data_IF_725791232857
#
_entry.id   IF_725791232857
#
_cell.length_a   1.000
_cell.length_b   1.000
_cell.length_c   1.000
_cell.angle_alpha   90.00
_cell.angle_beta   90.00
_cell.angle_gamma   90.00
#
_symmetry.space_group_name_H-M   'P 1'
#
loop_
_entity.id
_entity.type
_entity.pdbx_description
1 polymer ?
#
# COMPACT_ATOMS: atom_id res chain seq x y z
N UNK A 1 1.88 18.57 27.03
CA UNK A 1 1.82 17.27 26.08
C UNK A 1 1.72 17.67 24.44
N UNK A 2 0.40 18.54 23.82
CA UNK A 2 0.39 18.85 22.87
C UNK A 2 1.46 19.08 21.74
N UNK A 3 2.19 20.12 22.29
CA UNK A 3 3.55 20.81 21.49
C UNK A 3 5.30 19.67 21.39
N UNK A 4 5.03 19.00 22.32
CA UNK A 4 5.69 17.82 22.07
C UNK A 4 5.24 16.64 20.45
N UNK A 5 3.90 16.02 20.70
CA UNK A 5 3.80 15.60 19.42
C UNK A 5 3.78 16.64 18.18
N UNK A 6 3.48 17.78 18.38
CA UNK A 6 3.71 18.86 17.04
C UNK A 6 4.93 19.08 16.37
N UNK A 7 5.68 19.25 17.33
CA UNK A 7 7.50 18.49 17.40
C UNK A 7 7.88 17.58 16.69
N UNK A 8 7.94 16.51 16.94
CA UNK A 8 8.23 15.58 16.51
C UNK A 8 7.21 14.82 15.48
N UNK A 9 6.20 14.75 14.80
CA UNK A 9 5.42 15.05 13.80
C UNK A 9 6.10 15.69 12.35
N UNK A 10 6.45 17.19 13.03
CA UNK A 10 7.41 18.23 12.02
C UNK A 10 8.59 17.78 11.43
N UNK A 11 9.73 16.76 12.37
CA UNK A 11 11.05 16.28 12.73
C UNK A 11 11.28 15.26 11.11
N UNK A 12 9.41 14.57 11.94
CA UNK A 12 9.78 13.43 11.19
C UNK A 12 9.26 13.81 9.75
N UNK A 13 8.64 14.86 9.53
CA UNK A 13 8.04 15.30 8.16
C UNK A 13 9.19 15.35 7.05
N UNK A 14 9.86 16.26 7.69
CA UNK A 14 11.54 16.48 7.13
C UNK A 14 12.28 15.39 6.64
N UNK A 15 12.61 14.43 7.56
CA UNK A 15 13.84 13.55 7.52
C UNK A 15 13.17 12.31 6.47
N UNK A 16 11.70 12.22 6.08
CA UNK A 16 11.41 10.92 5.78
C UNK A 16 11.61 11.24 4.36
N UNK A 17 10.93 12.50 4.03
CA UNK A 17 10.54 13.31 2.99
C UNK A 17 12.32 13.01 1.91
N UNK A 18 12.98 13.23 2.11
CA UNK A 18 14.48 13.93 2.15
C UNK A 18 15.02 12.61 1.42
N UNK A 19 14.68 11.32 1.72
CA UNK A 19 15.31 10.01 1.15
C UNK A 19 14.34 9.34 0.45
N UNK A 20 12.75 10.11 -0.03
CA UNK A 20 12.28 9.42 -1.01
C UNK A 20 12.64 9.95 -2.15
N UNK A 21 12.79 11.47 -2.08
CA UNK A 21 12.51 12.47 -3.14
C UNK A 21 14.13 12.32 -4.02
N UNK A 22 14.86 11.88 -3.18
CA UNK A 22 16.71 11.69 -3.66
C UNK A 22 16.87 10.36 -4.94
N UNK A 23 15.72 9.54 -5.11
CA UNK A 23 15.25 8.55 -6.02
C UNK A 23 14.32 9.01 -7.31
N UNK A 24 14.19 9.82 -7.05
CA UNK A 24 12.77 10.22 -8.03
C UNK A 24 13.13 11.14 -9.75
N UNK A 25 14.64 10.88 -10.18
CA UNK A 25 15.45 11.50 -10.81
C UNK A 25 15.24 10.87 -12.42
N UNK A 26 14.85 10.14 -11.90
CA UNK A 26 13.89 9.41 -13.57
C UNK A 26 12.79 9.84 -14.26
N UNK A 27 13.97 11.04 -15.23
CA UNK A 27 13.04 11.51 -16.54
C UNK A 27 11.98 10.69 -17.01
N UNK A 28 10.43 10.45 -16.43
CA UNK A 28 9.72 9.31 -17.04
C UNK A 28 9.67 9.97 -18.63
N UNK A 29 10.47 9.61 -19.42
CA UNK A 29 10.28 9.17 -20.97
C UNK A 29 8.91 9.05 -21.19
N UNK A 30 8.02 10.01 -22.17
CA UNK A 30 6.91 9.82 -22.34
C UNK A 30 7.28 9.09 -24.01
N UNK A 31 7.21 7.48 -23.64
CA UNK A 31 7.53 6.84 -25.26
C UNK A 31 5.78 6.84 -25.57
N UNK A 32 5.99 6.58 -26.73
CA UNK A 32 4.46 6.95 -27.39
C UNK A 32 3.96 4.82 -27.45
N UNK A 33 2.82 4.76 -26.87
CA UNK A 33 2.84 3.24 -27.20
C UNK A 33 2.09 2.55 -28.00
N UNK A 34 2.61 1.58 -28.74
CA UNK A 34 2.38 0.89 -29.97
C UNK A 34 0.61 0.56 -29.76
N UNK A 35 -0.10 0.55 -30.87
CA UNK A 35 -1.29 0.35 -30.73
C UNK A 35 -2.28 -0.54 -30.39
N UNK A 36 -2.12 -1.50 -29.35
CA UNK A 36 -2.68 -2.49 -29.00
C UNK A 36 -2.89 -2.71 -27.32
N UNK A 37 -2.43 -1.70 -26.88
CA UNK A 37 -2.41 -1.89 -25.32
C UNK A 37 -4.08 -1.73 -24.39
N UNK A 38 -4.39 -2.68 -24.08
CA UNK A 38 -5.50 -3.05 -23.48
C UNK A 38 -5.70 -1.94 -22.30
N UNK A 39 -6.63 -0.74 -22.41
CA UNK A 39 -6.65 0.15 -21.57
C UNK A 39 -7.07 -0.63 -20.47
N UNK A 40 -6.60 -0.78 -18.87
CA UNK A 40 -6.58 -0.56 -17.84
C UNK A 40 -8.22 -0.17 -17.69
N UNK A 41 -9.26 -0.80 -17.81
CA UNK A 41 -10.48 -0.31 -16.97
C UNK A 41 -11.15 -0.82 -15.86
N UNK A 42 -11.33 -0.16 -14.70
CA UNK A 42 -11.58 -0.85 -12.95
C UNK A 42 -13.04 -1.06 -13.40
N UNK A 43 -14.05 -1.99 -13.15
CA UNK A 43 -15.14 -2.13 -13.02
C UNK A 43 -15.69 -1.66 -11.60
N UNK A 44 -17.06 -1.33 -11.21
CA UNK A 44 -17.91 -1.05 -10.24
C UNK A 44 -17.85 -2.41 -9.51
N UNK A 45 -18.21 -3.49 -10.21
CA UNK A 45 -18.37 -4.89 -9.18
C UNK A 45 -16.72 -4.84 -8.65
N UNK A 46 -15.88 -5.04 -8.89
CA UNK A 46 -14.02 -5.41 -8.29
C UNK A 46 -14.21 -3.96 -7.45
N UNK A 47 -14.39 -2.85 -8.00
CA UNK A 47 -14.48 -1.67 -6.91
C UNK A 47 -15.28 -2.11 -5.33
N UNK A 48 -16.65 -2.49 -5.48
CA UNK A 48 -17.48 -2.98 -4.81
C UNK A 48 -17.18 -4.08 -3.79
N UNK A 49 -16.33 -5.04 -4.35
CA UNK A 49 -15.93 -6.20 -4.05
C UNK A 49 -14.53 -5.81 -3.30
N UNK A 50 -13.76 -4.63 -3.37
CA UNK A 50 -12.79 -4.28 -2.53
C UNK A 50 -12.53 -3.70 -1.69
N UNK A 51 -13.96 -2.84 -1.21
CA UNK A 51 -14.69 -2.69 -0.61
C UNK A 51 -15.42 -3.12 0.92
N UNK A 52 -16.18 -4.05 0.24
CA UNK A 52 -16.48 -4.46 0.78
C UNK A 52 -15.50 -5.95 1.85
N UNK A 53 -14.54 -5.93 1.58
CA UNK A 53 -13.23 -6.63 1.88
C UNK A 53 -12.17 -6.15 2.60
N UNK A 54 -12.92 -4.67 3.01
CA UNK A 54 -12.05 -3.65 3.67
C UNK A 54 -11.79 -4.09 5.31
N UNK A 55 -10.76 -4.34 6.29
CA UNK A 55 -10.55 -4.48 7.42
C UNK A 55 -11.33 -3.31 8.22
N UNK A 56 -12.56 -3.57 8.62
CA UNK A 56 -13.32 -2.25 9.25
C UNK A 56 -12.14 -1.72 10.08
N UNK A 57 -11.60 -2.23 10.94
CA UNK A 57 -10.70 -1.48 12.03
C UNK A 57 -9.36 -1.40 11.60
N UNK A 58 -9.35 -0.38 10.70
CA UNK A 58 -7.88 -0.46 10.06
C UNK A 58 -7.90 0.90 10.64
N UNK A 59 -6.52 1.58 10.74
CA UNK A 59 -6.27 3.07 11.36
C UNK A 59 -7.10 3.84 10.13
N UNK A 60 -7.36 5.00 10.23
CA UNK A 60 -7.71 5.82 9.04
C UNK A 60 -6.84 6.58 8.64
N UNK A 61 -6.63 7.05 7.13
CA UNK A 61 -5.60 8.04 6.97
C UNK A 61 -5.87 9.11 6.81
N UNK A 62 -5.32 10.29 6.63
CA UNK A 62 -5.03 11.76 6.45
C UNK A 62 -6.78 12.42 6.60
N UNK A 63 -7.34 11.58 5.64
CA UNK A 63 -8.66 11.30 5.53
C UNK A 63 -9.53 11.78 6.45
N UNK A 64 -8.87 10.97 7.53
CA UNK A 64 -10.50 10.46 8.72
C UNK A 64 -11.41 9.42 8.27
N UNK A 65 -11.06 9.05 7.27
CA UNK A 65 -12.29 7.86 6.89
C UNK A 65 -11.86 6.20 7.08
N UNK A 66 -12.60 5.89 8.58
CA UNK A 66 -12.75 4.63 8.72
C UNK A 66 -12.57 3.48 8.10
N UNK A 67 -12.16 2.64 7.54
CA UNK A 67 -13.05 1.50 6.78
C UNK A 67 -14.12 0.61 7.04
N UNK A 68 -14.76 1.20 7.83
CA UNK A 68 -16.13 0.62 8.39
C UNK A 68 -17.03 1.22 7.48
N UNK A 69 -17.02 2.53 7.10
CA UNK A 69 -17.63 3.76 6.88
C UNK A 69 -17.56 3.22 5.05
N UNK A 70 -16.52 2.73 4.39
CA UNK A 70 -16.29 2.17 3.31
C UNK A 70 -17.04 0.98 2.83
N UNK A 71 -16.66 0.15 4.33
CA UNK A 71 -17.37 -1.16 3.75
C UNK A 71 -19.01 -0.68 4.17
N UNK A 72 -19.40 -0.56 4.92
CA UNK A 72 -21.06 -0.08 4.89
C UNK A 72 -21.35 0.33 3.75
N UNK A 73 -21.08 1.59 3.45
CA UNK A 73 -21.17 2.54 2.00
C UNK A 73 -20.56 2.23 0.89
N UNK A 74 -20.43 0.76 0.76
CA UNK A 74 -19.63 0.21 -0.60
C UNK A 74 -20.46 0.05 -1.67
N UNK A 75 -21.48 0.30 -1.99
CA UNK A 75 -22.47 0.21 -3.09
C UNK A 75 -22.74 1.57 -3.81
N UNK A 76 -22.76 2.73 -2.68
CA UNK A 76 -23.21 3.87 -2.92
C UNK A 76 -21.94 4.48 -3.71
N UNK A 77 -20.51 4.35 -2.96
CA UNK A 77 -19.12 4.65 -3.16
C UNK A 77 -18.32 3.90 -4.35
N UNK A 78 -18.86 2.88 -4.33
CA UNK A 78 -18.49 2.27 -5.83
C UNK A 78 -18.31 2.91 -6.72
N UNK A 79 -19.78 3.45 -7.33
CA UNK A 79 -19.56 4.20 -8.49
C UNK A 79 -18.99 5.25 -8.74
N UNK A 80 -19.47 5.99 -7.51
CA UNK A 80 -18.39 7.32 -7.66
C UNK A 80 -16.98 7.29 -7.19
N UNK A 81 -16.09 6.23 -6.92
CA UNK A 81 -15.25 6.03 -7.22
C UNK A 81 -14.59 5.10 -8.24
N UNK A 82 -15.26 4.54 -8.59
CA UNK A 82 -15.01 3.62 -10.24
C UNK A 82 -14.79 5.25 -11.08
N UNK A 83 -15.42 6.01 -11.50
CA UNK A 83 -15.50 6.87 -12.23
C UNK A 83 -14.26 7.76 -11.72
N UNK A 84 -13.90 7.85 -10.49
CA UNK A 84 -12.53 9.19 -10.14
C UNK A 84 -11.00 7.82 -10.39
N UNK A 85 -11.30 6.65 -10.36
CA UNK A 85 -10.51 6.25 -10.92
C UNK A 85 -10.17 5.50 -12.34
N UNK A 86 -11.23 5.71 -13.19
CA UNK A 86 -10.43 5.74 -14.12
C UNK A 86 -10.40 6.83 -14.84
N UNK A 87 -10.68 7.89 -14.75
CA UNK A 87 -10.11 9.23 -15.33
C UNK A 87 -8.74 9.23 -14.79
N UNK A 88 -8.98 8.74 -13.60
CA UNK A 88 -7.51 9.01 -12.67
C UNK A 88 -6.18 8.05 -13.81
N UNK A 89 -7.40 6.87 -14.30
CA UNK A 89 -6.16 5.74 -15.36
C UNK A 89 -5.36 6.29 -16.65
N UNK A 90 -7.04 7.48 -17.22
CA UNK A 90 -7.02 8.16 -18.19
C UNK A 90 -6.12 9.24 -18.49
N UNK A 91 -6.53 9.39 -17.54
CA UNK A 91 -5.55 10.85 -17.68
C UNK A 91 -4.03 10.61 -16.78
N UNK A 92 -3.50 9.57 -16.32
CA UNK A 92 -2.13 9.64 -15.24
C UNK A 92 -2.12 10.24 -14.37
N UNK A 93 -2.84 10.68 -13.94
CA UNK A 93 -3.01 11.68 -12.65
C UNK A 93 -3.63 11.05 -11.34
N UNK A 94 -3.01 10.77 -10.65
CA UNK A 94 -3.94 10.35 -8.58
C UNK A 94 -4.60 11.86 -8.10
N UNK A 95 -5.62 11.76 -7.24
CA UNK A 95 -5.25 12.85 -6.75
C UNK A 95 -4.84 13.16 -5.39
N UNK A 96 -4.82 14.15 -5.05
CA UNK A 96 -3.68 14.79 -4.42
C UNK A 96 -4.56 14.37 -2.41
N UNK A 97 -5.75 14.51 -2.79
CA UNK A 97 -6.16 14.13 -1.25
C UNK A 97 -5.68 11.87 -1.32
N UNK A 98 -5.85 11.97 -2.31
CA UNK A 98 -5.50 10.76 -2.45
C UNK A 98 -4.43 9.95 -1.93
N UNK A 99 -2.90 10.86 -2.87
CA UNK A 99 -1.24 10.67 -2.59
C UNK A 99 -1.06 11.10 -0.69
N UNK A 100 -1.72 11.51 -0.17
CA UNK A 100 -1.26 12.49 1.03
C UNK A 100 -1.23 11.23 1.61
N UNK A 101 -0.01 11.16 3.00
CA UNK A 101 -0.13 10.51 3.78
C UNK A 101 0.57 10.54 5.44
N UNK A 102 0.25 10.21 6.65
CA UNK A 102 0.45 10.36 7.35
C UNK A 102 1.66 9.61 8.09
N UNK A 103 2.65 9.68 8.22
CA UNK A 103 3.86 9.35 9.06
C UNK A 103 3.44 9.28 11.19
N UNK A 104 3.60 8.11 11.47
CA UNK A 104 3.11 7.64 13.27
C UNK A 104 4.34 7.15 13.26
N UNK A 105 5.47 7.52 14.28
CA UNK A 105 6.42 6.80 15.18
C UNK A 105 6.12 5.86 15.72
N UNK A 106 6.48 4.51 15.39
CA UNK A 106 6.19 3.69 16.97
C UNK A 106 7.38 3.20 17.07
N UNK A 107 7.87 3.19 18.71
CA UNK A 107 8.69 2.95 19.14
C UNK A 107 8.91 1.06 19.14
N UNK A 108 10.55 0.90 18.80
CA UNK A 108 10.83 -0.49 18.68
C UNK A 108 11.03 -1.41 20.04
N UNK A 109 11.50 -0.44 21.14
CA UNK A 109 11.80 -1.50 21.94
C UNK A 109 11.74 0.21 23.37
N UNK A 110 11.59 -0.29 24.58
CA UNK A 110 11.02 0.33 25.90
C UNK A 110 12.44 0.33 26.72
N UNK A 111 12.85 1.21 27.06
CA UNK A 111 12.66 3.08 27.20
C UNK A 111 13.21 3.36 25.55
N UNK A 112 13.01 4.39 24.96
CA UNK A 112 13.72 4.47 23.66
C UNK A 112 14.54 5.90 23.97
N UNK A 113 16.12 5.76 22.83
CA UNK A 113 16.45 6.94 23.59
C UNK A 113 17.24 7.46 22.18
N UNK A 114 17.31 7.17 20.94
CA UNK A 114 17.29 7.43 19.86
C UNK A 114 16.10 7.41 18.71
N UNK A 115 16.30 8.22 17.60
CA UNK A 115 15.04 8.82 16.99
C UNK A 115 15.44 7.06 16.45
N UNK A 116 16.37 6.40 15.80
CA UNK A 116 16.25 5.17 14.87
C UNK A 116 15.97 4.32 15.56
N UNK A 117 15.09 4.29 17.05
CA UNK A 117 14.39 3.49 17.97
C UNK A 117 13.05 3.39 17.67
N UNK A 118 12.54 4.44 16.70
CA UNK A 118 11.48 4.31 16.22
C UNK A 118 10.98 3.67 14.41
N UNK A 119 9.92 3.15 14.13
CA UNK A 119 9.69 2.41 12.88
C UNK A 119 8.62 3.64 12.55
N UNK A 120 8.77 4.48 11.29
CA UNK A 120 7.85 5.25 10.66
C UNK A 120 6.87 4.24 10.00
N UNK A 121 5.31 4.33 10.40
CA UNK A 121 4.55 3.83 9.84
C UNK A 121 3.72 5.35 8.80
N UNK A 122 3.49 4.52 7.77
CA UNK A 122 2.50 5.29 7.16
C UNK A 122 1.40 5.43 6.77
N UNK A 123 0.07 5.67 7.13
CA UNK A 123 -1.14 5.64 7.25
C UNK A 123 -1.70 6.33 6.28
N UNK A 124 -1.60 5.67 5.32
CA UNK A 124 -2.76 6.04 3.61
C UNK A 124 -3.83 5.75 3.70
N UNK A 125 -4.61 6.73 2.67
CA UNK A 125 -5.99 6.73 2.67
C UNK A 125 -6.30 5.23 2.12
N UNK A 126 -7.45 4.80 3.01
CA UNK A 126 -7.89 3.13 2.19
C UNK A 126 -8.26 2.71 1.67
N UNK A 127 -8.94 3.95 0.57
CA UNK A 127 -9.47 3.59 -0.62
C UNK A 127 -8.37 4.00 -1.89
N UNK A 128 -7.39 5.01 -1.08
CA UNK A 128 -5.83 4.75 -2.17
C UNK A 128 -5.00 3.15 -1.76
N UNK A 129 -5.11 2.17 -0.70
CA UNK A 129 -5.44 1.30 -0.82
C UNK A 129 -6.08 0.30 -1.29
N UNK A 130 -7.19 0.64 -1.57
CA UNK A 130 -8.14 -0.36 -2.99
C UNK A 130 -7.90 -0.33 -4.24
N UNK A 131 -7.68 1.40 -4.68
CA UNK A 131 -6.77 1.32 -6.09
C UNK A 131 -6.17 0.34 -6.30
N UNK A 132 -4.45 1.05 -5.17
CA UNK A 132 -3.28 0.00 -5.61
C UNK A 132 -3.44 -2.00 -5.81
N UNK A 133 -4.26 -2.18 -4.78
CA UNK A 133 -4.98 -3.52 -4.40
C UNK A 133 -5.50 -3.97 -6.17
N UNK A 134 -6.63 -3.02 -6.91
CA UNK A 134 -6.95 -3.24 -8.30
C UNK A 134 -6.17 -3.45 -8.83
N UNK A 135 -5.29 -2.43 -9.08
CA UNK A 135 -4.43 -2.26 -10.45
C UNK A 135 -2.85 -3.25 -10.24
N UNK A 136 -2.61 -3.73 -9.02
CA UNK A 136 -2.04 -5.00 -8.26
C UNK A 136 -2.29 -5.77 -8.63
N UNK A 137 -3.82 -5.92 -9.09
CA UNK A 137 -4.39 -7.44 -9.99
C UNK A 137 -4.02 -7.31 -11.33
N UNK A 138 -4.15 -6.64 -11.73
CA UNK A 138 -4.25 -6.51 -13.30
C UNK A 138 -2.56 -6.44 -13.79
N UNK A 139 -1.20 -5.81 -13.28
CA UNK A 139 -0.54 -6.29 -13.14
C UNK A 139 0.37 -7.99 -13.12
N UNK A 140 -0.45 -8.24 -12.61
CA UNK A 140 -0.45 -9.64 -11.81
C UNK A 140 -0.45 -10.94 -13.04
N UNK A 141 -1.67 -10.63 -13.31
CA UNK A 141 -2.27 -11.34 -14.53
C UNK A 141 -1.95 -10.72 -15.81
N UNK A 142 -1.40 -10.06 -16.05
CA UNK A 142 -0.29 -9.45 -16.94
C UNK A 142 1.16 -10.47 -16.91
N UNK A 143 1.20 -10.59 -16.15
CA UNK A 143 2.93 -11.02 -15.75
C UNK A 143 3.19 -12.44 -15.64
N UNK A 144 3.86 -13.23 -16.31
CA UNK A 144 4.21 -14.92 -16.56
C UNK A 144 4.07 -15.46 -15.01
N UNK A 145 3.73 -16.49 -14.76
CA UNK A 145 4.06 -17.36 -13.16
C UNK A 145 5.70 -17.48 -13.63
N UNK A 146 5.97 -16.77 -12.42
CA UNK A 146 7.41 -16.93 -12.05
C UNK A 146 7.66 -17.69 -11.52
N UNK A 147 8.64 -18.74 -11.84
CA UNK A 147 9.24 -20.04 -11.31
C UNK A 147 9.65 -20.08 -10.38
N UNK A 148 10.29 -19.31 -9.38
CA UNK A 148 10.22 -19.02 -7.93
C UNK A 148 9.35 -18.06 -7.54
N UNK A 149 8.45 -18.88 -5.94
CA UNK A 149 7.44 -17.73 -5.47
C UNK A 149 8.48 -16.87 -4.79
N UNK A 150 8.36 -15.85 -5.40
CA UNK A 150 8.44 -14.59 -4.73
C UNK A 150 7.42 -14.31 -4.14
N UNK A 151 6.93 -14.71 -2.86
CA UNK A 151 5.73 -13.85 -2.48
C UNK A 151 5.66 -12.76 -2.16
N UNK A 152 5.39 -11.91 -3.32
CA UNK A 152 4.96 -10.54 -2.83
C UNK A 152 3.42 -10.54 -2.38
N UNK A 153 3.31 -10.97 -1.45
CA UNK A 153 1.92 -10.87 -0.79
C UNK A 153 2.60 -9.96 0.14
N UNK A 154 1.73 -8.71 0.26
CA UNK A 154 1.77 -7.20 0.97
C UNK A 154 2.25 -7.87 2.44
N UNK A 155 3.26 -8.27 2.92
CA UNK A 155 3.64 -8.14 4.29
C UNK A 155 4.34 -6.74 4.64
N UNK A 156 3.92 -5.73 4.09
CA UNK A 156 4.34 -4.37 4.84
C UNK A 156 3.25 -4.21 6.18
N UNK A 157 2.29 -5.00 6.63
CA UNK A 157 1.82 -4.63 7.76
C UNK A 157 1.56 -5.66 9.22
N UNK A 158 2.16 -7.04 8.55
CA UNK A 158 2.23 -8.11 10.14
C UNK A 158 3.31 -9.03 9.89
N UNK A 159 4.37 -8.13 10.81
CA UNK A 159 5.92 -8.81 10.85
C UNK A 159 5.30 -10.33 11.53
N UNK A 160 5.28 -11.70 11.03
CA UNK A 160 5.61 -13.03 11.36
C UNK A 160 6.32 -13.96 9.65
N UNK A 161 7.37 -13.59 9.73
CA UNK A 161 8.31 -14.56 8.75
C UNK A 161 7.93 -15.63 9.70
N UNK A 162 7.47 -17.03 9.94
CA UNK A 162 7.82 -18.13 10.26
C UNK A 162 8.77 -18.71 9.18
N UNK A 163 10.18 -19.25 9.49
CA UNK A 163 11.11 -19.70 8.99
C UNK A 163 10.60 -21.51 8.83
N UNK A 164 10.23 -21.45 7.55
CA UNK A 164 9.91 -22.73 7.20
C UNK A 164 11.49 -23.63 7.54
N UNK A 165 11.75 -24.10 8.66
CA UNK A 165 12.95 -25.02 7.98
C UNK A 165 12.87 -26.12 7.19
N UNK A 166 13.69 -26.40 6.07
CA UNK A 166 13.51 -27.58 5.25
C UNK A 166 13.28 -29.00 6.14
N UNK A 167 12.50 -29.75 5.60
CA UNK A 167 12.51 -30.97 6.13
C UNK A 167 14.21 -31.65 6.19
N UNK A 168 14.04 -32.44 7.46
CA UNK A 168 15.79 -33.25 7.56
C UNK A 168 15.53 -34.85 6.93
N UNK A 169 16.27 -35.11 6.02
CA UNK A 169 16.75 -36.09 5.64
C UNK A 169 16.64 -37.18 6.60
N UNK A 170 16.10 -38.32 6.45
CA UNK A 170 16.03 -39.33 7.25
C UNK A 170 17.63 -40.30 6.95
N UNK A 171 18.04 -40.33 7.62
CA UNK A 171 19.88 -40.83 7.85
C UNK A 171 19.22 -42.92 7.72
N UNK A 172 19.69 -43.28 6.79
CA UNK A 172 19.50 -45.20 6.81
C UNK A 172 21.16 -45.66 7.58
N UNK A 173 20.99 -46.65 8.43
CA UNK A 173 22.05 -47.16 8.68
C UNK A 173 22.39 -48.20 8.19
N UNK A 174 23.83 -47.89 7.85
CA UNK A 174 24.56 -49.15 6.77
C UNK A 174 24.62 -50.24 8.16
N UNK A 175 24.19 -51.66 8.04
CA UNK A 175 24.63 -52.55 8.73
C UNK A 175 23.92 -53.62 8.75
#
# INVERSE_FOLDING_TARGET
>A
MAETMATITVVLKSSFNARFEAQNDVTARKTIPPPEDQVLCLTMADLRKTLCRVNPWKAAGPDNIPGRVLRECAEQLADAFTDIFNISLSSTIVPTCLKTTTIIPVPKKSPVSRLNDYRPIALTPIIMKCFERLIMRHIKDLLPPRPHAVCISSKLLHGRCHQHNPPSVPHTPGQ
#
